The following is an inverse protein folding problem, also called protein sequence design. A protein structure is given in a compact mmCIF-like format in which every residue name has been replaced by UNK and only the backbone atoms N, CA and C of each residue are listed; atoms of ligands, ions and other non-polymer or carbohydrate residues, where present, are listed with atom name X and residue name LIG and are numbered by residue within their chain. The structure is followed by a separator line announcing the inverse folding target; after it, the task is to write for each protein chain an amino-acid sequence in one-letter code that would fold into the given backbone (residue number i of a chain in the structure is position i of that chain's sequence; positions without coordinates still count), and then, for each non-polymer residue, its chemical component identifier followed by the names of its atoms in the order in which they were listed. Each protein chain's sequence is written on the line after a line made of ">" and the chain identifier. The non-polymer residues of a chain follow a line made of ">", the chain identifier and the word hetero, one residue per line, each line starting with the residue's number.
data_IF_679629752667
#
_entry.id   IF_679629752667
#
_cell.length_a   1.000
_cell.length_b   1.000
_cell.length_c   1.000
_cell.angle_alpha   90.00
_cell.angle_beta   90.00
_cell.angle_gamma   90.00
#
_symmetry.space_group_name_H-M   'P 1'
#
loop_
_entity.id
_entity.type
_entity.pdbx_description
1 polymer ?
#
# COMPACT_ATOMS: atom_id res chain seq x y z
N UNK A 1 -35.84 81.60 11.59
CA UNK A 1 -35.93 80.84 10.39
C UNK A 1 -35.14 79.46 10.12
N UNK A 2 -35.54 78.48 11.10
CA UNK A 2 -34.50 77.20 11.01
C UNK A 2 -34.88 76.10 9.88
N UNK A 3 -34.44 75.80 8.93
CA UNK A 3 -35.03 74.61 7.85
C UNK A 3 -34.48 73.42 8.71
N UNK A 4 -35.33 72.57 8.93
CA UNK A 4 -35.33 70.95 9.40
C UNK A 4 -35.19 70.36 8.15
N UNK A 5 -34.42 69.59 7.20
CA UNK A 5 -34.20 68.31 6.48
C UNK A 5 -34.77 67.21 6.87
N UNK A 6 -35.39 66.30 6.51
CA UNK A 6 -35.69 64.95 6.89
C UNK A 6 -34.60 63.88 6.28
N UNK A 7 -33.73 63.25 7.42
CA UNK A 7 -32.82 62.17 6.73
C UNK A 7 -34.16 61.05 6.62
N UNK A 8 -34.07 60.39 5.42
CA UNK A 8 -34.89 59.20 5.09
C UNK A 8 -33.58 57.91 5.33
N UNK A 9 -33.46 56.67 6.29
CA UNK A 9 -32.91 55.85 6.25
C UNK A 9 -33.24 55.04 5.26
N UNK A 10 -31.45 54.66 4.60
CA UNK A 10 -31.00 53.87 3.70
C UNK A 10 -31.43 52.45 4.38
N UNK A 11 -32.10 51.75 4.03
CA UNK A 11 -32.21 50.32 3.91
C UNK A 11 -31.47 49.66 3.43
N UNK A 12 -30.52 49.11 4.47
CA UNK A 12 -29.15 48.06 3.64
C UNK A 12 -29.92 46.80 3.08
N UNK A 13 -29.35 46.90 1.59
CA UNK A 13 -29.79 45.45 0.78
C UNK A 13 -28.36 44.67 0.94
N UNK A 14 -27.70 44.94 1.79
CA UNK A 14 -26.33 44.05 2.02
C UNK A 14 -26.78 43.12 2.69
N UNK A 15 -27.18 42.95 3.76
CA UNK A 15 -27.49 41.60 4.34
C UNK A 15 -27.94 40.31 4.00
N UNK A 16 -28.69 40.13 2.81
CA UNK A 16 -29.36 39.21 2.06
C UNK A 16 -28.04 38.47 1.38
N UNK A 17 -27.54 38.99 0.39
CA UNK A 17 -25.97 38.74 -0.12
C UNK A 17 -24.96 38.05 0.40
N UNK A 18 -24.68 38.71 1.75
CA UNK A 18 -23.83 38.23 2.59
C UNK A 18 -24.44 36.95 3.19
N UNK A 19 -25.59 36.72 3.67
CA UNK A 19 -25.69 35.40 3.73
C UNK A 19 -25.74 34.33 3.19
N UNK A 20 -26.52 34.43 1.99
CA UNK A 20 -26.20 33.66 0.83
C UNK A 20 -24.81 33.42 0.50
N UNK A 21 -23.89 34.02 0.39
CA UNK A 21 -22.47 33.88 -0.07
C UNK A 21 -22.36 33.10 1.08
N UNK A 22 -22.12 33.55 2.62
CA UNK A 22 -21.54 32.07 3.63
C UNK A 22 -22.31 31.03 3.49
N UNK A 23 -23.38 30.60 3.38
CA UNK A 23 -24.28 29.67 3.09
C UNK A 23 -23.39 28.54 1.66
N UNK A 24 -23.36 29.62 0.60
CA UNK A 24 -22.54 28.70 -0.58
C UNK A 24 -21.48 28.09 -0.23
N UNK A 25 -20.23 29.58 0.73
CA UNK A 25 -18.81 28.86 0.93
C UNK A 25 -18.95 27.33 1.95
N UNK A 26 -19.65 27.65 3.33
CA UNK A 26 -20.19 26.58 4.16
C UNK A 26 -20.52 25.39 3.36
N UNK A 27 -21.30 25.44 2.10
CA UNK A 27 -22.00 24.17 1.52
C UNK A 27 -20.89 23.71 0.88
N UNK A 28 -19.62 24.33 -0.45
CA UNK A 28 -18.67 24.30 -1.08
C UNK A 28 -18.03 23.34 -0.03
N UNK A 29 -17.67 23.98 1.38
CA UNK A 29 -16.76 23.14 2.11
C UNK A 29 -16.60 21.95 2.23
N UNK A 30 -18.29 21.94 2.94
CA UNK A 30 -19.09 20.52 3.01
C UNK A 30 -18.27 19.06 1.82
N UNK A 31 -18.27 19.52 0.99
CA UNK A 31 -18.08 18.87 -0.34
C UNK A 31 -16.98 18.25 -0.82
N UNK A 32 -15.86 19.31 -0.26
CA UNK A 32 -14.89 18.57 -0.37
C UNK A 32 -13.95 17.52 0.96
N UNK A 33 -15.27 17.35 2.00
CA UNK A 33 -14.87 15.88 3.39
C UNK A 33 -14.98 15.14 2.94
N UNK A 34 -15.70 14.57 1.57
CA UNK A 34 -16.21 13.24 1.05
C UNK A 34 -14.69 12.99 0.04
N UNK A 35 -14.24 13.33 0.30
CA UNK A 35 -12.99 12.53 -0.22
C UNK A 35 -12.15 11.15 0.80
N UNK A 36 -13.47 10.16 0.92
CA UNK A 36 -12.57 8.62 1.26
C UNK A 36 -12.16 7.89 0.01
N UNK A 37 -10.97 8.38 -0.16
CA UNK A 37 -9.54 7.36 -1.32
C UNK A 37 -9.86 5.84 -0.19
N UNK A 38 -10.40 5.42 -1.55
CA UNK A 38 -10.47 4.03 -1.61
C UNK A 38 -8.93 3.81 -1.64
N UNK A 39 -8.25 2.91 -0.62
CA UNK A 39 -6.91 2.33 -0.55
C UNK A 39 -6.77 1.87 -1.95
N UNK A 40 -5.66 2.02 -2.69
CA UNK A 40 -5.25 1.45 -4.14
C UNK A 40 -5.20 -0.34 -3.94
N UNK A 41 -5.12 -0.62 -3.12
CA UNK A 41 -5.20 -2.45 -2.68
C UNK A 41 -6.42 -2.79 -2.45
N UNK A 42 -7.52 -2.45 -2.28
CA UNK A 42 -8.93 -2.75 -2.85
C UNK A 42 -9.45 -3.66 -4.60
N UNK A 43 -8.09 -2.92 -4.91
CA UNK A 43 -8.24 -3.38 -6.54
C UNK A 43 -8.06 -4.98 -6.50
N UNK A 44 -8.88 -5.73 -7.29
CA UNK A 44 -8.70 -7.37 -7.22
C UNK A 44 -7.75 -8.03 -7.95
N UNK A 45 -6.90 -8.69 -7.38
CA UNK A 45 -5.51 -9.28 -7.55
C UNK A 45 -5.69 -9.17 -9.17
N UNK A 46 -4.54 -8.74 -10.06
CA UNK A 46 -5.01 -8.70 -11.50
C UNK A 46 -4.37 -10.23 -12.12
N UNK A 47 -6.06 -10.07 -13.04
CA UNK A 47 -6.24 -11.46 -13.68
C UNK A 47 -4.32 -12.06 -14.67
N UNK A 48 -4.15 -13.03 -14.88
CA UNK A 48 -3.03 -12.69 -15.78
C UNK A 48 -3.91 -12.97 -17.09
N UNK A 49 -3.42 -12.18 -17.45
CA UNK A 49 -3.75 -11.61 -19.08
C UNK A 49 -2.83 -12.72 -19.88
N UNK A 50 -3.55 -13.43 -20.66
CA UNK A 50 -2.60 -14.72 -21.23
C UNK A 50 -2.37 -13.95 -22.83
N UNK A 51 -2.39 -12.79 -23.17
CA UNK A 51 -1.97 -11.74 -24.18
C UNK A 51 -0.39 -12.24 -24.20
N UNK A 52 0.12 -12.88 -25.77
CA UNK A 52 1.53 -12.82 -25.88
C UNK A 52 2.63 -11.65 -25.29
N UNK A 53 3.40 -12.49 -24.59
CA UNK A 53 4.28 -11.02 -24.32
C UNK A 53 5.27 -10.98 -25.08
N UNK A 54 5.93 -9.83 -24.77
CA UNK A 54 7.28 -9.46 -25.65
C UNK A 54 8.49 -10.09 -25.65
N UNK A 55 8.42 -10.53 -24.14
CA UNK A 55 10.26 -11.69 -24.03
C UNK A 55 9.64 -12.38 -22.91
N UNK A 56 10.11 -13.75 -23.54
CA UNK A 56 10.03 -15.28 -22.26
C UNK A 56 11.09 -15.28 -22.01
N UNK A 57 11.95 -15.31 -20.60
CA UNK A 57 12.85 -15.63 -19.98
C UNK A 57 13.13 -16.86 -19.05
N UNK A 58 13.67 -17.74 -19.36
CA UNK A 58 14.11 -18.90 -18.06
C UNK A 58 15.08 -18.77 -17.33
N UNK A 59 15.34 -19.30 -16.00
CA UNK A 59 15.93 -19.27 -15.18
C UNK A 59 17.06 -17.73 -15.21
N UNK A 60 16.22 -17.27 -14.84
CA UNK A 60 17.11 -15.92 -14.98
C UNK A 60 17.27 -15.30 -13.34
N UNK A 61 18.12 -14.31 -13.39
CA UNK A 61 18.70 -13.87 -12.76
C UNK A 61 18.37 -11.64 -13.00
N UNK A 62 17.54 -11.12 -12.57
CA UNK A 62 17.47 -9.68 -12.93
C UNK A 62 18.14 -8.50 -11.87
N UNK A 63 18.80 -7.63 -12.25
CA UNK A 63 18.95 -6.87 -10.84
C UNK A 63 18.31 -5.80 -11.34
N UNK A 64 17.69 -4.61 -11.09
CA UNK A 64 17.10 -3.80 -10.98
C UNK A 64 17.91 -2.21 -10.25
N UNK A 65 18.66 -1.11 -11.21
CA UNK A 65 19.12 -0.02 -10.32
C UNK A 65 18.10 1.11 -10.03
N UNK A 66 18.29 1.63 -8.91
CA UNK A 66 17.20 3.30 -8.59
C UNK A 66 18.27 4.02 -8.71
N UNK A 67 18.63 5.69 -8.90
CA UNK A 67 19.92 6.19 -8.83
C UNK A 67 21.06 5.64 -8.33
N UNK A 68 21.31 4.94 -9.17
CA UNK A 68 22.98 4.26 -9.06
C UNK A 68 23.14 3.29 -7.81
N UNK A 69 22.13 3.19 -7.22
CA UNK A 69 21.73 2.29 -6.16
C UNK A 69 21.02 0.88 -6.66
N UNK A 70 21.74 -0.69 -6.11
CA UNK A 70 20.92 -1.78 -6.24
C UNK A 70 19.63 -1.91 -5.21
N UNK A 71 18.82 -1.70 -6.41
CA UNK A 71 16.88 -1.58 -5.76
C UNK A 71 16.69 -3.20 -5.18
N UNK A 72 16.63 -4.11 -6.49
CA UNK A 72 16.15 -5.19 -6.28
C UNK A 72 16.91 -6.05 -6.95
N UNK A 73 17.24 -7.78 -6.57
CA UNK A 73 17.43 -8.81 -7.65
C UNK A 73 15.94 -9.35 -7.40
N UNK A 74 15.37 -10.01 -9.05
CA UNK A 74 14.74 -11.04 -8.66
C UNK A 74 15.09 -12.16 -9.62
N UNK A 75 14.86 -13.17 -8.85
CA UNK A 75 15.47 -14.88 -9.16
C UNK A 75 14.07 -15.58 -9.63
N UNK A 76 13.94 -16.08 -11.06
CA UNK A 76 12.91 -16.76 -11.37
C UNK A 76 13.15 -17.90 -12.51
N UNK A 77 12.65 -18.86 -12.15
CA UNK A 77 12.27 -20.37 -12.83
C UNK A 77 11.49 -19.53 -14.59
N UNK A 78 10.40 -19.11 -14.55
CA UNK A 78 10.46 -18.24 -15.39
C UNK A 78 10.05 -16.80 -15.65
N UNK A 79 10.08 -15.87 -16.77
CA UNK A 79 9.39 -14.74 -16.32
C UNK A 79 8.83 -14.45 -17.58
N UNK A 80 8.24 -13.31 -17.83
CA UNK A 80 7.07 -12.89 -19.14
C UNK A 80 6.92 -11.60 -18.93
N UNK A 81 7.78 -10.48 -19.90
CA UNK A 81 7.98 -9.22 -20.62
C UNK A 81 6.14 -9.09 -21.11
N UNK A 82 6.14 -7.58 -20.56
CA UNK A 82 4.56 -7.05 -21.18
C UNK A 82 5.17 -5.83 -21.42
N UNK A 83 5.93 -5.17 -22.42
CA UNK A 83 6.40 -3.80 -22.42
C UNK A 83 5.44 -2.70 -22.73
N UNK A 84 4.23 -2.78 -23.43
CA UNK A 84 2.91 -2.27 -23.43
C UNK A 84 2.43 -1.79 -22.44
N UNK A 85 2.32 -2.36 -21.00
CA UNK A 85 1.18 -2.39 -20.29
C UNK A 85 2.31 -2.61 -18.52
N UNK A 86 3.84 -2.06 -18.97
CA UNK A 86 4.79 -2.09 -18.04
C UNK A 86 4.31 -3.17 -17.16
N UNK A 87 4.59 -4.31 -17.33
CA UNK A 87 4.23 -5.52 -16.11
C UNK A 87 5.07 -6.82 -16.72
N UNK A 88 5.69 -7.12 -15.57
CA UNK A 88 6.68 -8.83 -15.58
C UNK A 88 5.56 -9.96 -14.79
N UNK A 89 5.47 -10.99 -15.12
CA UNK A 89 4.89 -12.39 -15.00
C UNK A 89 6.04 -12.88 -14.34
N UNK A 90 6.07 -13.35 -13.21
CA UNK A 90 7.13 -13.66 -12.64
C UNK A 90 7.04 -15.57 -11.94
N UNK A 91 7.12 -16.60 -12.49
CA UNK A 91 7.07 -18.24 -11.77
C UNK A 91 8.13 -18.98 -10.99
N UNK A 92 8.02 -19.11 -9.99
CA UNK A 92 8.92 -19.64 -8.63
C UNK A 92 10.12 -18.09 -8.64
N UNK A 93 9.31 -17.34 -8.44
CA UNK A 93 9.96 -15.94 -8.14
C UNK A 93 10.54 -15.98 -6.45
N UNK A 94 11.78 -15.41 -6.61
CA UNK A 94 12.64 -14.78 -4.90
C UNK A 94 13.07 -13.31 -5.34
N UNK A 95 12.12 -12.30 -5.08
CA UNK A 95 12.81 -10.61 -5.18
C UNK A 95 13.49 -10.55 -3.66
N UNK A 96 14.83 -10.05 -3.87
CA UNK A 96 15.18 -9.67 -2.12
C UNK A 96 15.46 -7.78 -3.05
N UNK A 97 14.60 -6.77 -2.14
CA UNK A 97 15.08 -5.55 -2.09
C UNK A 97 16.45 -5.13 -1.02
N UNK A 98 17.35 -4.39 -1.28
CA UNK A 98 18.41 -3.97 -0.66
C UNK A 98 18.21 -2.39 -0.79
N UNK A 99 18.40 -1.99 0.73
CA UNK A 99 18.79 -0.43 1.40
C UNK A 99 20.07 0.17 0.46
N UNK A 100 19.98 1.40 1.11
CA UNK A 100 20.95 2.29 0.36
C UNK A 100 22.69 1.75 0.80
N UNK A 101 22.57 1.19 2.02
CA UNK A 101 23.20 0.49 2.49
C UNK A 101 23.67 -0.98 1.64
N UNK A 102 23.35 -1.82 0.49
CA UNK A 102 23.00 -2.66 0.15
C UNK A 102 22.96 -3.84 1.04
N UNK A 103 22.03 -3.60 2.25
CA UNK A 103 21.94 -4.17 2.66
C UNK A 103 20.66 -5.09 3.05
N UNK A 104 20.00 -6.62 2.88
CA UNK A 104 18.92 -6.60 2.38
C UNK A 104 18.33 -6.42 3.03
N UNK A 105 16.77 -5.47 2.45
CA UNK A 105 15.64 -4.17 3.01
C UNK A 105 14.60 -5.45 3.29
N UNK A 106 14.49 -6.25 2.14
CA UNK A 106 13.25 -7.52 2.32
C UNK A 106 13.39 -8.37 1.17
N UNK A 107 13.35 -9.72 1.52
CA UNK A 107 12.65 -10.56 1.00
C UNK A 107 10.75 -11.33 0.50
N UNK A 108 10.76 -11.20 -0.96
CA UNK A 108 9.14 -12.17 -1.34
C UNK A 108 9.87 -13.01 -1.62
N UNK A 109 9.07 -13.98 -1.36
CA UNK A 109 9.02 -15.39 -2.36
C UNK A 109 7.51 -16.11 -2.43
N UNK A 110 7.48 -16.21 -3.93
CA UNK A 110 6.04 -16.75 -4.35
C UNK A 110 5.74 -17.75 -5.45
N UNK A 111 4.94 -18.33 -5.71
CA UNK A 111 4.84 -19.14 -6.77
C UNK A 111 4.69 -18.39 -8.03
N UNK A 112 3.78 -17.44 -8.05
CA UNK A 112 3.71 -16.70 -9.14
C UNK A 112 3.87 -15.35 -8.62
N UNK A 113 3.96 -13.94 -9.53
CA UNK A 113 4.80 -12.71 -9.17
C UNK A 113 4.19 -11.83 -10.10
N UNK A 114 3.35 -10.51 -9.65
CA UNK A 114 3.54 -10.10 -11.15
C UNK A 114 3.71 -8.33 -10.82
N UNK A 115 5.28 -7.74 -11.38
CA UNK A 115 5.43 -6.59 -11.30
C UNK A 115 5.10 -5.78 -12.19
N UNK A 116 4.31 -4.87 -11.89
CA UNK A 116 3.61 -3.92 -12.16
C UNK A 116 4.43 -2.71 -12.15
N UNK A 117 5.35 -1.99 -13.01
CA UNK A 117 5.86 -0.66 -12.73
C UNK A 117 5.12 0.24 -12.99
N UNK A 118 3.89 0.33 -13.88
CA UNK A 118 3.73 1.46 -14.03
C UNK A 118 2.54 1.79 -12.59
N UNK A 119 2.02 1.07 -12.21
CA UNK A 119 1.81 1.20 -10.68
C UNK A 119 2.22 1.33 -9.72
N UNK A 120 3.92 0.84 -9.98
CA UNK A 120 4.81 0.39 -8.52
C UNK A 120 4.24 -0.57 -7.46
N UNK A 121 3.48 -1.53 -8.22
CA UNK A 121 2.82 -2.47 -7.12
C UNK A 121 3.29 -3.65 -7.53
N UNK A 122 3.43 -4.38 -6.39
CA UNK A 122 3.75 -5.73 -6.23
C UNK A 122 3.13 -6.50 -5.87
N UNK A 123 2.13 -7.94 -6.77
CA UNK A 123 1.26 -8.76 -6.63
C UNK A 123 2.21 -10.04 -5.98
N UNK A 124 2.50 -10.81 -5.07
CA UNK A 124 2.81 -12.13 -5.15
C UNK A 124 1.76 -13.24 -4.88
N UNK A 125 1.42 -14.17 -5.14
CA UNK A 125 0.24 -15.05 -5.02
C UNK A 125 0.69 -16.48 -5.05
N UNK A 126 0.06 -17.79 -4.29
CA UNK A 126 0.94 -19.21 -3.99
C UNK A 126 1.83 -18.97 -3.16
N UNK A 127 2.03 -19.66 -1.80
CA UNK A 127 3.03 -19.80 -1.22
C UNK A 127 3.90 -18.49 -0.61
N UNK A 128 3.14 -17.64 -0.35
CA UNK A 128 3.64 -15.99 -0.55
C UNK A 128 4.19 -15.97 0.95
N UNK A 129 5.29 -15.63 0.78
CA UNK A 129 6.01 -14.86 2.19
C UNK A 129 6.90 -13.77 1.93
N UNK A 130 6.70 -12.99 3.03
CA UNK A 130 7.90 -11.82 3.11
C UNK A 130 8.32 -12.06 4.26
N UNK A 131 9.52 -11.43 4.51
CA UNK A 131 10.96 -11.16 5.49
C UNK A 131 11.41 -9.89 5.24
N UNK A 132 11.40 -9.17 6.43
CA UNK A 132 12.61 -8.28 6.32
C UNK A 132 13.11 -8.30 8.10
N UNK A 133 14.05 -7.39 8.25
CA UNK A 133 14.68 -7.53 9.37
C UNK A 133 13.77 -7.38 11.02
N UNK A 134 12.41 -6.68 10.43
CA UNK A 134 11.27 -6.45 11.71
C UNK A 134 10.71 -7.67 11.45
N UNK A 135 10.70 -8.77 10.98
CA UNK A 135 10.11 -10.40 11.07
C UNK A 135 9.62 -11.09 10.03
N UNK A 136 8.81 -11.67 9.71
CA UNK A 136 8.12 -12.45 8.57
C UNK A 136 6.65 -12.67 8.64
N UNK A 137 5.94 -12.48 7.16
CA UNK A 137 4.63 -13.00 6.68
C UNK A 137 4.44 -14.29 5.80
N UNK A 138 3.50 -14.84 6.31
CA UNK A 138 3.27 -16.21 5.17
C UNK A 138 1.65 -16.01 4.94
N UNK A 139 1.72 -16.42 4.10
CA UNK A 139 -0.05 -16.09 3.31
C UNK A 139 -0.01 -16.73 1.54
N UNK A 140 -1.55 -16.83 1.36
CA UNK A 140 -1.34 -17.16 -0.27
C UNK A 140 -1.54 -15.80 -1.33
N UNK A 141 -1.61 -14.66 -0.59
CA UNK A 141 -1.33 -13.72 -1.58
C UNK A 141 -0.80 -12.29 -0.92
N UNK A 142 0.08 -11.71 -1.43
CA UNK A 142 0.19 -10.72 -0.83
C UNK A 142 0.45 -9.59 -2.05
N UNK A 143 -0.38 -8.18 -2.01
CA UNK A 143 0.24 -7.40 -2.57
C UNK A 143 0.63 -5.93 -2.21
N UNK A 144 1.93 -5.29 -2.42
CA UNK A 144 2.66 -4.55 -1.77
C UNK A 144 3.06 -3.60 -2.51
N UNK A 145 1.92 -2.03 -2.20
CA UNK A 145 2.05 -0.43 -2.63
C UNK A 145 3.45 -0.35 -2.28
N UNK A 146 4.39 0.28 -3.32
CA UNK A 146 5.70 0.25 -3.28
C UNK A 146 6.22 2.70 -3.12
N UNK A 147 4.46 2.89 -3.75
CA UNK A 147 4.69 4.22 -3.42
C UNK A 147 3.86 5.29 -2.15
N UNK A 148 3.51 3.97 -1.30
CA UNK A 148 3.32 4.47 0.16
C UNK A 148 3.58 3.51 0.91
N UNK A 149 4.14 2.07 0.83
CA UNK A 149 4.77 1.48 1.26
C UNK A 149 3.86 0.74 2.36
N UNK A 150 3.14 0.76 1.61
CA UNK A 150 2.07 -0.23 2.49
C UNK A 150 1.76 -2.25 1.69
N UNK A 151 2.08 -3.14 2.33
CA UNK A 151 1.75 -4.46 2.17
C UNK A 151 0.24 -5.46 3.03
N UNK A 152 -0.41 -5.67 1.72
CA UNK A 152 -1.64 -6.22 1.99
C UNK A 152 -1.21 -7.68 1.77
N UNK A 153 -1.81 -8.46 3.28
CA UNK A 153 -1.76 -9.74 3.05
C UNK A 153 -2.81 -10.54 3.25
N UNK A 154 -3.87 -10.75 1.80
CA UNK A 154 -5.13 -11.50 1.76
C UNK A 154 -5.26 -12.79 2.32
N UNK A 155 -6.08 -13.04 2.84
CA UNK A 155 -7.10 -14.93 3.55
C UNK A 155 -6.02 -14.57 5.14
N UNK A 156 -5.73 -16.45 5.34
CA UNK A 156 -4.87 -16.41 6.41
C UNK A 156 -3.59 -16.18 6.21
N UNK A 157 -3.02 -15.61 7.42
CA UNK A 157 -1.86 -14.67 7.25
C UNK A 157 -1.47 -15.48 8.69
N UNK A 158 -0.29 -16.04 8.73
CA UNK A 158 0.72 -16.14 9.91
C UNK A 158 1.50 -15.08 10.13
N UNK A 159 1.88 -14.10 10.70
CA UNK A 159 2.72 -13.19 10.67
C UNK A 159 3.81 -13.77 12.45
N UNK A 160 5.48 -13.31 12.11
CA UNK A 160 6.01 -13.67 13.42
C UNK A 160 6.98 -12.61 13.08
N UNK A 161 7.34 -12.13 14.45
CA UNK A 161 7.80 -11.01 14.86
C UNK A 161 8.59 -10.77 16.25
N UNK A 162 9.38 -10.42 16.75
CA UNK A 162 9.66 -10.34 17.81
C UNK A 162 9.82 -12.11 18.93
N UNK A 163 10.61 -12.98 18.12
CA UNK A 163 9.57 -14.15 18.49
C UNK A 163 8.38 -14.70 18.46
N UNK A 164 7.71 -13.92 18.48
CA UNK A 164 6.10 -14.25 18.97
C UNK A 164 5.72 -14.69 17.05
N UNK A 165 4.24 -15.38 17.29
CA UNK A 165 3.71 -15.72 16.05
C UNK A 165 2.35 -15.60 16.37
N UNK A 166 1.82 -14.98 15.46
CA UNK A 166 -0.02 -14.27 15.54
C UNK A 166 -0.30 -14.82 14.04
N UNK A 167 -1.31 -15.64 14.36
CA UNK A 167 -2.15 -16.22 13.42
C UNK A 167 -3.40 -15.47 13.34
N UNK A 168 -3.93 -14.80 11.76
CA UNK A 168 -5.52 -14.23 11.68
C UNK A 168 -5.16 -14.12 9.93
N UNK A 169 -6.18 -12.96 9.65
CA UNK A 169 -6.63 -12.87 8.29
C UNK A 169 -6.44 -11.43 7.72
N UNK A 170 -5.94 -11.59 6.39
CA UNK A 170 -6.53 -9.85 6.15
C UNK A 170 -5.31 -8.75 6.77
N UNK A 171 -4.20 -9.01 6.57
CA UNK A 171 -3.15 -8.05 7.38
C UNK A 171 -2.55 -7.04 6.43
N UNK A 172 -2.56 -6.05 7.35
CA UNK A 172 -2.39 -4.80 6.50
C UNK A 172 -0.96 -4.48 7.58
N UNK A 173 0.19 -3.90 6.76
CA UNK A 173 1.34 -3.58 7.13
C UNK A 173 2.73 -2.78 6.27
N UNK A 174 3.62 -2.70 6.43
CA UNK A 174 4.69 -2.07 5.73
C UNK A 174 5.92 -2.67 5.76
N UNK A 175 6.53 -2.47 4.96
CA UNK A 175 8.08 -3.32 4.60
C UNK A 175 9.23 -3.77 5.97
N UNK A 176 8.95 -2.80 7.16
CA UNK A 176 9.36 -3.18 7.71
C UNK A 176 8.64 -3.86 9.25
N UNK A 177 7.72 -4.36 8.91
CA UNK A 177 6.59 -4.65 9.90
C UNK A 177 6.29 -3.89 11.04
N UNK A 178 6.70 -2.42 10.98
CA UNK A 178 6.74 -1.73 12.16
C UNK A 178 5.54 -1.86 12.79
N UNK A 179 3.74 -1.72 12.19
CA UNK A 179 2.40 -1.90 12.82
C UNK A 179 2.07 -3.50 12.04
N UNK A 180 0.83 -4.02 12.81
CA UNK A 180 0.30 -4.93 12.16
C UNK A 180 -1.49 -4.55 12.27
N UNK A 181 -2.29 -4.78 11.27
CA UNK A 181 -3.93 -4.44 11.16
C UNK A 181 -4.13 -5.73 10.81
N UNK A 182 -4.68 -6.82 11.75
CA UNK A 182 -5.12 -7.50 11.01
C UNK A 182 -6.62 -8.55 12.27
N UNK A 183 -6.97 -9.33 11.37
CA UNK A 183 -8.79 -9.43 11.77
C UNK A 183 -8.29 -10.76 12.25
N UNK A 184 -9.44 -11.07 13.25
CA UNK A 184 -9.44 -12.37 13.92
C UNK A 184 -8.46 -13.22 14.44
N UNK A 185 -7.45 -12.63 15.10
CA UNK A 185 -6.23 -12.64 16.03
C UNK A 185 -6.20 -13.60 16.84
N UNK A 186 -5.40 -14.82 16.80
CA UNK A 186 -4.93 -15.63 17.59
C UNK A 186 -3.52 -15.49 17.56
N UNK A 187 -2.89 -15.73 18.81
CA UNK A 187 -1.44 -15.38 18.96
C UNK A 187 -0.48 -16.66 20.13
N UNK A 188 0.65 -17.21 19.75
CA UNK A 188 1.30 -17.84 20.73
C UNK A 188 2.62 -17.26 20.71
N UNK A 189 3.26 -16.72 21.70
CA UNK A 189 4.46 -16.07 21.99
C UNK A 189 5.23 -16.40 23.60
N UNK A 190 6.42 -16.08 23.34
CA UNK A 190 7.28 -16.65 24.44
C UNK A 190 6.87 -15.41 25.78
N UNK A 191 6.80 -15.76 26.53
CA UNK A 191 6.43 -14.65 28.14
C UNK A 191 7.55 -14.73 28.18
N UNK A 192 8.33 -13.97 28.44
CA UNK A 192 9.02 -13.79 29.46
C UNK A 192 8.86 -13.58 30.65
N UNK A 193 9.02 -14.21 31.55
CA UNK A 193 8.69 -14.07 33.40
C UNK A 193 8.91 -12.98 34.01
N UNK A 194 10.30 -12.14 33.16
CA UNK A 194 11.07 -10.54 33.68
C UNK A 194 9.65 -9.76 33.42
N UNK A 195 8.44 -9.74 32.42
CA UNK A 195 7.86 -8.95 31.81
C UNK A 195 6.24 -9.27 32.69
N UNK A 196 6.23 -10.22 34.08
CA UNK A 196 5.11 -10.21 34.34
C UNK A 196 5.78 -8.84 35.83
N UNK A 197 5.29 -7.87 36.00
CA UNK A 197 5.41 -7.29 37.53
C UNK A 197 3.94 -6.76 37.40
N UNK A 198 3.20 -7.34 38.79
CA UNK A 198 2.18 -6.86 39.27
C UNK A 198 1.76 -5.96 39.82
#
# INVERSE_FOLDING_TARGET
>A
MSLTFPTRPIKSRTNRLARVASVACFGLLLVLLIGCGKSVLDTETPVMDRSQPNETSYNIKLSEFKDEHLDYIIEAQKMERFTDRRVLYGYGVTLTSYDRNKQVSSVIKADTTIVDDARNIIFASGRASFFSPGGGLKTDRIAWDRNVDEITAMGKVTLTRDGSVLWGKNLRTNSKLSFAEMEAVSAEGIVNEKDIDW
#
